data_IF_315869885490
#
_entry.id   IF_315869885490
#
_cell.length_a   1.000
_cell.length_b   1.000
_cell.length_c   1.000
_cell.angle_alpha   90.00
_cell.angle_beta   90.00
_cell.angle_gamma   90.00
#
_symmetry.space_group_name_H-M   'P 1'
#
loop_
_entity.id
_entity.type
_entity.pdbx_description
1 polymer ?
#
# COMPACT_ATOMS: atom_id res chain seq x y z
N UNK A 1 0.16 -39.77 -12.46
CA UNK A 1 -0.12 -39.11 -11.03
C UNK A 1 1.44 -38.17 -11.80
N UNK A 2 2.09 -38.81 -12.82
CA UNK A 2 3.31 -37.27 -13.23
C UNK A 2 3.00 -36.52 -13.76
N UNK A 3 1.68 -36.79 -14.55
CA UNK A 3 1.53 -35.34 -15.69
C UNK A 3 0.65 -34.61 -15.13
N UNK A 4 0.07 -34.56 -13.88
CA UNK A 4 -0.57 -32.92 -13.34
C UNK A 4 0.66 -31.93 -12.91
N UNK A 5 1.53 -32.00 -12.96
CA UNK A 5 2.85 -31.33 -12.31
C UNK A 5 3.84 -30.37 -13.57
N UNK A 6 2.84 -30.66 -15.08
CA UNK A 6 3.81 -30.18 -15.99
C UNK A 6 3.01 -28.74 -16.57
N UNK A 7 2.32 -27.73 -16.07
CA UNK A 7 1.78 -27.14 -16.57
C UNK A 7 2.55 -25.44 -16.39
N UNK A 8 2.67 -25.36 -15.35
CA UNK A 8 3.49 -24.02 -14.74
C UNK A 8 4.85 -23.67 -14.33
N UNK A 9 5.93 -24.74 -15.34
CA UNK A 9 7.22 -24.64 -15.17
C UNK A 9 7.34 -23.17 -16.28
N UNK A 10 7.74 -22.02 -16.27
CA UNK A 10 8.57 -21.31 -16.75
C UNK A 10 9.83 -21.57 -16.99
N UNK A 11 10.02 -21.72 -18.12
CA UNK A 11 11.64 -21.94 -18.39
C UNK A 11 12.26 -21.15 -18.34
N UNK A 12 13.74 -21.27 -17.75
CA UNK A 12 14.76 -20.57 -17.76
C UNK A 12 14.96 -19.49 -18.70
N UNK A 13 14.89 -18.17 -18.28
CA UNK A 13 15.41 -17.17 -19.44
C UNK A 13 16.82 -16.82 -19.00
N UNK A 14 17.43 -16.10 -20.46
CA UNK A 14 18.69 -15.55 -20.08
C UNK A 14 18.17 -14.00 -19.39
N UNK A 15 18.85 -13.44 -19.03
CA UNK A 15 19.24 -12.56 -17.49
C UNK A 15 18.98 -10.98 -19.16
N UNK A 16 19.34 -11.06 -19.72
CA UNK A 16 19.62 -9.91 -20.73
C UNK A 16 17.80 -9.89 -21.44
N UNK A 17 16.72 -11.00 -21.31
CA UNK A 17 15.51 -11.25 -21.81
C UNK A 17 14.90 -11.04 -20.63
N UNK A 18 15.17 -11.59 -19.77
CA UNK A 18 14.53 -10.83 -18.04
C UNK A 18 14.43 -9.70 -17.93
N UNK A 19 15.08 -8.39 -18.62
CA UNK A 19 15.09 -7.21 -18.39
C UNK A 19 13.72 -6.71 -19.23
N UNK A 20 12.51 -7.09 -18.72
CA UNK A 20 11.15 -6.42 -19.38
C UNK A 20 11.46 -5.17 -18.69
N UNK A 21 11.22 -3.69 -19.73
CA UNK A 21 10.70 -2.41 -19.32
C UNK A 21 10.29 -2.31 -17.75
N UNK A 22 10.51 -1.81 -16.71
CA UNK A 22 9.70 -1.98 -15.70
C UNK A 22 8.95 -0.78 -16.32
N UNK A 23 7.82 -1.28 -16.73
CA UNK A 23 6.43 -0.24 -16.54
C UNK A 23 5.90 0.10 -15.57
N UNK A 24 6.61 1.00 -14.88
CA UNK A 24 5.31 1.98 -13.76
C UNK A 24 4.15 2.54 -14.25
N UNK A 25 3.43 2.43 -13.27
CA UNK A 25 1.81 2.58 -13.70
C UNK A 25 2.30 3.72 -12.00
N UNK A 26 2.25 5.16 -13.09
CA UNK A 26 2.34 5.99 -11.75
C UNK A 26 1.20 6.29 -11.51
N UNK A 27 1.02 6.85 -10.18
CA UNK A 27 -0.79 7.64 -9.85
C UNK A 27 -0.74 8.71 -9.63
N UNK A 28 -1.51 9.64 -9.84
CA UNK A 28 -1.74 10.91 -9.26
C UNK A 28 -1.13 11.74 -8.23
N UNK A 29 -0.71 10.86 -7.01
CA UNK A 29 -0.12 11.04 -6.12
C UNK A 29 1.41 11.22 -6.14
N UNK A 30 1.86 11.97 -6.40
CA UNK A 30 3.56 12.41 -6.75
C UNK A 30 4.58 11.96 -5.15
N UNK A 31 4.04 12.29 -4.15
CA UNK A 31 4.54 11.75 -3.05
C UNK A 31 4.07 10.49 -2.55
N UNK A 32 3.11 9.52 -3.13
CA UNK A 32 3.14 8.36 -3.31
C UNK A 32 4.45 7.88 -4.39
N UNK A 33 4.40 8.38 -5.45
CA UNK A 33 5.15 7.79 -6.05
C UNK A 33 6.68 8.07 -6.33
N UNK A 34 7.27 9.08 -5.31
CA UNK A 34 8.41 9.20 -4.44
C UNK A 34 8.65 8.38 -3.99
N UNK A 35 7.97 7.35 -2.98
CA UNK A 35 8.51 6.49 -2.30
C UNK A 35 8.58 5.17 -2.53
N UNK A 36 7.56 4.67 -3.75
CA UNK A 36 7.62 4.17 -4.68
C UNK A 36 8.37 3.59 -5.34
N UNK A 37 9.59 5.03 -5.58
CA UNK A 37 10.33 4.99 -6.99
C UNK A 37 10.20 5.04 -8.09
N UNK A 38 8.82 5.63 -8.38
CA UNK A 38 8.77 6.55 -9.55
C UNK A 38 7.11 5.85 -9.94
N UNK A 39 6.40 5.15 -9.00
CA UNK A 39 5.46 4.43 -9.83
C UNK A 39 5.37 3.18 -9.16
N UNK A 40 3.76 2.08 -9.22
CA UNK A 40 3.55 0.79 -9.41
C UNK A 40 4.61 -0.03 -10.33
N UNK A 41 5.29 -1.31 -9.90
CA UNK A 41 5.32 -1.79 -11.01
C UNK A 41 4.65 -3.22 -11.26
N UNK A 42 4.15 -3.87 -12.55
CA UNK A 42 3.62 -5.31 -12.79
C UNK A 42 3.58 -6.07 -11.60
N UNK A 43 2.67 -7.05 -10.99
CA UNK A 43 3.20 -8.02 -9.95
C UNK A 43 3.72 -7.44 -8.75
N UNK A 44 4.38 -6.01 -8.44
CA UNK A 44 4.65 -5.26 -7.06
C UNK A 44 3.69 -5.52 -6.25
N UNK A 45 4.47 -6.60 -4.88
CA UNK A 45 3.68 -6.36 -3.95
C UNK A 45 4.27 -5.40 -2.57
N UNK A 46 3.06 -4.45 -2.43
CA UNK A 46 3.52 -3.55 -1.27
C UNK A 46 3.21 -3.40 -0.21
N UNK A 47 3.40 -3.41 1.10
CA UNK A 47 3.15 -3.49 2.55
C UNK A 47 3.07 -2.23 3.27
N UNK A 48 2.10 -1.63 3.30
CA UNK A 48 1.73 0.20 4.10
C UNK A 48 1.53 -0.64 5.72
N UNK A 49 2.96 -0.11 6.15
CA UNK A 49 2.61 -0.83 7.47
C UNK A 49 2.43 1.00 8.78
N UNK A 50 2.54 0.80 9.37
CA UNK A 50 1.86 2.01 10.73
C UNK A 50 0.49 1.87 11.51
N UNK A 51 0.19 2.53 12.51
CA UNK A 51 -0.31 2.75 13.92
C UNK A 51 -1.66 2.68 13.69
N UNK A 52 -2.85 1.88 14.04
CA UNK A 52 -4.40 2.31 13.58
C UNK A 52 -4.56 3.63 13.88
N UNK A 53 -5.16 4.03 12.93
CA UNK A 53 -5.90 5.55 12.77
C UNK A 53 -4.90 6.67 12.26
N UNK A 54 -3.62 6.62 11.61
CA UNK A 54 -2.96 6.94 10.96
C UNK A 54 -3.26 7.89 9.96
N UNK A 55 -4.15 6.83 9.07
CA UNK A 55 -5.08 7.28 8.01
C UNK A 55 -4.37 6.29 6.83
N UNK A 56 -3.79 5.27 7.10
CA UNK A 56 -3.80 4.29 6.25
C UNK A 56 -4.53 3.78 4.86
N UNK A 57 -5.46 3.29 5.64
CA UNK A 57 -6.88 3.36 4.14
C UNK A 57 -7.48 4.58 3.83
N UNK A 58 -7.28 5.76 4.56
CA UNK A 58 -7.69 7.00 3.74
C UNK A 58 -7.02 6.85 2.55
N UNK A 59 -5.42 6.80 2.61
CA UNK A 59 -4.29 7.22 1.63
C UNK A 59 -4.68 5.99 0.56
N UNK A 60 -5.07 4.37 0.49
CA UNK A 60 -4.93 3.62 -0.05
C UNK A 60 -6.55 4.09 -0.79
N UNK A 61 -7.14 4.02 -0.06
CA UNK A 61 -8.62 4.76 -0.92
C UNK A 61 -8.50 5.77 -1.91
N UNK A 62 -7.74 6.82 -1.43
CA UNK A 62 -7.60 7.83 -2.70
C UNK A 62 -6.61 7.56 -3.79
N UNK A 63 -5.32 6.50 -3.39
CA UNK A 63 -4.82 5.94 -4.46
C UNK A 63 -5.68 4.99 -5.44
N UNK A 64 -6.33 4.29 -4.63
CA UNK A 64 -7.40 3.60 -5.55
C UNK A 64 -8.19 4.54 -6.65
N UNK A 65 -8.60 5.46 -5.99
CA UNK A 65 -9.42 6.37 -6.63
C UNK A 65 -8.78 6.72 -8.28
N UNK A 66 -7.46 7.29 -7.78
CA UNK A 66 -7.05 8.04 -8.83
C UNK A 66 -6.38 7.08 -9.61
N UNK A 67 -5.70 5.98 -9.11
CA UNK A 67 -5.27 5.09 -10.04
C UNK A 67 -6.48 4.66 -11.42
N UNK A 68 -7.56 4.33 -10.30
CA UNK A 68 -9.12 3.70 -11.42
C UNK A 68 -8.71 4.79 -12.73
N UNK A 69 -8.39 6.22 -12.19
CA UNK A 69 -8.84 7.84 -13.07
C UNK A 69 -7.25 7.67 -13.84
N UNK A 70 -6.09 7.30 -13.71
CA UNK A 70 -5.49 7.79 -14.41
C UNK A 70 -5.26 7.63 -15.84
N UNK A 71 -4.71 8.56 -16.54
CA UNK A 71 -4.69 9.23 -17.85
C UNK A 71 -4.06 7.50 -19.02
N UNK A 72 -5.78 7.48 -19.85
CA UNK A 72 -5.45 6.80 -20.71
C UNK A 72 -6.83 5.44 -20.62
N UNK A 73 -6.38 4.13 -20.64
CA UNK A 73 -7.90 3.18 -20.62
C UNK A 73 -8.01 3.18 -19.12
N UNK A 74 -9.76 3.24 -18.75
CA UNK A 74 -9.41 2.94 -17.18
C UNK A 74 -9.21 1.23 -16.54
N UNK A 75 -8.91 1.76 -15.65
CA UNK A 75 -8.35 0.84 -14.40
C UNK A 75 -9.05 0.39 -13.55
N UNK A 76 -8.98 -0.97 -13.50
CA UNK A 76 -10.42 -1.46 -12.37
C UNK A 76 -9.51 -1.79 -11.15
N UNK A 77 -9.85 -1.55 -10.26
CA UNK A 77 -9.47 -1.60 -8.57
C UNK A 77 -10.17 -2.30 -7.77
N UNK A 78 -9.30 -3.35 -7.30
CA UNK A 78 -10.07 -4.36 -6.43
C UNK A 78 -9.56 -3.84 -5.02
N UNK A 79 -11.14 -3.39 -4.37
CA UNK A 79 -10.28 -2.84 -2.31
C UNK A 79 -11.07 -3.81 -1.51
N UNK A 80 -10.58 -5.09 -1.02
CA UNK A 80 -10.97 -5.85 -0.30
C UNK A 80 -10.68 -5.22 1.46
N UNK A 81 -11.59 -5.59 2.15
CA UNK A 81 -11.89 -4.69 3.26
C UNK A 81 -12.36 -6.10 4.50
N UNK A 82 -10.95 -6.32 5.47
CA UNK A 82 -11.65 -7.49 6.41
C UNK A 82 -12.19 -6.75 7.70
N UNK A 83 -12.32 -5.51 7.79
CA UNK A 83 -12.87 -4.77 8.67
C UNK A 83 -13.69 -3.69 8.90
N UNK A 84 -13.91 -3.09 7.90
CA UNK A 84 -15.22 -2.28 7.68
C UNK A 84 -16.10 -2.88 6.46
N UNK A 85 -17.71 -2.55 6.77
CA UNK A 85 -18.10 -3.29 5.44
C UNK A 85 -18.41 -2.24 4.47
N UNK A 86 -18.63 -2.76 3.07
CA UNK A 86 -18.71 -1.92 1.49
C UNK A 86 -18.92 -0.35 2.34
N UNK A 87 -20.66 -0.55 3.07
CA UNK A 87 -21.17 0.61 3.22
C UNK A 87 -20.59 1.42 4.04
N UNK A 88 -19.44 1.50 4.99
CA UNK A 88 -18.77 1.89 5.98
C UNK A 88 -17.66 2.69 4.84
N UNK A 89 -16.57 1.67 3.96
CA UNK A 89 -16.08 2.54 2.75
C UNK A 89 -17.00 3.25 2.12
N UNK A 90 -17.95 3.14 1.73
CA UNK A 90 -18.52 3.42 0.81
C UNK A 90 -19.00 5.26 1.56
N UNK A 91 -19.53 5.37 2.86
CA UNK A 91 -19.46 6.70 3.63
C UNK A 91 -18.22 7.62 3.97
N UNK A 92 -16.56 6.65 3.84
CA UNK A 92 -15.62 7.34 3.74
C UNK A 92 -15.32 8.01 2.64
N UNK A 93 -15.78 7.00 1.20
CA UNK A 93 -14.94 7.41 0.30
C UNK A 93 -16.05 8.70 -0.13
N UNK A 94 -17.18 8.77 -0.15
CA UNK A 94 -17.97 10.05 -0.51
C UNK A 94 -17.18 11.62 0.39
N UNK A 95 -16.97 10.81 1.57
CA UNK A 95 -16.40 12.10 2.24
C UNK A 95 -15.10 12.52 1.84
N UNK A 96 -14.47 12.05 1.35
CA UNK A 96 -12.99 11.88 0.84
C UNK A 96 -13.31 12.62 -0.86
N UNK A 97 -14.16 12.42 -1.85
CA UNK A 97 -14.55 12.95 -2.65
C UNK A 97 -13.85 11.62 -3.84
N UNK A 98 -13.75 10.46 -3.51
CA UNK A 98 -13.51 9.11 -4.13
C UNK A 98 -14.77 8.25 -4.90
N UNK A 99 -15.03 8.48 -6.00
CA UNK A 99 -15.56 8.01 -6.64
C UNK A 99 -15.71 7.68 -7.99
N UNK A 100 -14.66 7.14 -8.18
CA UNK A 100 -14.03 6.41 -9.98
C UNK A 100 -15.17 5.02 -10.05
N UNK A 101 -15.89 4.70 -11.29
CA UNK A 101 -17.11 3.62 -11.61
C UNK A 101 -16.05 2.19 -11.67
N UNK A 102 -14.46 2.48 -11.51
CA UNK A 102 -14.28 0.99 -11.85
C UNK A 102 -13.54 0.79 -10.48
N UNK A 103 -13.55 1.94 -9.54
CA UNK A 103 -13.65 1.33 -8.17
C UNK A 103 -14.24 0.38 -7.71
N UNK A 104 -13.58 -1.09 -7.03
CA UNK A 104 -15.02 -2.07 -6.88
C UNK A 104 -14.36 -2.27 -5.28
N UNK A 105 -15.33 -2.29 -4.36
CA UNK A 105 -15.33 -2.93 -2.69
C UNK A 105 -15.93 -4.16 -2.31
N UNK A 106 -15.32 -4.62 -2.20
CA UNK A 106 -15.90 -6.08 -1.16
C UNK A 106 -15.63 -6.33 0.62
N UNK A 107 -16.21 -6.64 1.19
CA UNK A 107 -15.93 -6.93 2.72
C UNK A 107 -15.65 -8.54 2.98
N UNK A 108 -14.49 -8.49 2.95
CA UNK A 108 -14.12 -10.59 2.74
C UNK A 108 -13.17 -10.58 3.47
N UNK A 109 -13.52 -12.08 4.49
CA UNK A 109 -11.94 -12.15 5.68
C UNK A 109 -12.01 -13.87 5.13
N UNK A 110 -12.15 -14.55 3.76
CA UNK A 110 -12.00 -15.56 3.43
C UNK A 110 -11.65 -15.32 2.34
N UNK A 111 -9.74 -16.48 2.55
CA UNK A 111 -9.14 -16.16 1.24
C UNK A 111 -9.55 -16.69 0.35
N UNK A 112 -9.96 -17.74 0.39
CA UNK A 112 -10.36 -18.57 -1.48
C UNK A 112 -11.65 -17.77 -1.83
N UNK A 113 -12.17 -17.00 -1.43
CA UNK A 113 -13.14 -16.23 -1.53
C UNK A 113 -12.64 -14.88 -2.34
N UNK A 114 -11.84 -14.54 -1.24
CA UNK A 114 -11.08 -13.63 -1.64
C UNK A 114 -10.38 -13.38 -3.34
N UNK A 115 -10.26 -14.63 -3.31
CA UNK A 115 -9.26 -15.44 -4.61
C UNK A 115 -10.31 -15.10 -5.76
N UNK A 116 -11.50 -15.87 -5.23
CA UNK A 116 -12.77 -16.13 -6.31
C UNK A 116 -12.79 -14.45 -6.92
N UNK A 117 -12.95 -13.24 -6.10
CA UNK A 117 -13.16 -11.98 -6.09
C UNK A 117 -12.07 -11.60 -7.27
N UNK A 118 -10.99 -11.94 -7.29
CA UNK A 118 -10.24 -11.64 -8.12
C UNK A 118 -9.77 -12.29 -9.46
N UNK A 119 -10.73 -13.28 -9.60
CA UNK A 119 -10.44 -13.84 -11.11
C UNK A 119 -11.71 -13.42 -11.47
N UNK A 120 -13.03 -12.79 -10.79
CA UNK A 120 -14.17 -12.59 -11.20
C UNK A 120 -13.77 -11.22 -11.87
N UNK A 121 -13.50 -10.40 -11.61
CA UNK A 121 -13.47 -8.95 -11.31
C UNK A 121 -11.87 -8.99 -12.38
N UNK A 122 -10.98 -9.67 -12.15
CA UNK A 122 -9.93 -9.60 -13.27
C UNK A 122 -9.03 -7.79 -12.83
N UNK A 123 -8.89 -7.47 -11.74
CA UNK A 123 -8.54 -6.16 -11.42
C UNK A 123 -6.97 -6.01 -11.98
N UNK A 124 -6.71 -4.34 -12.31
CA UNK A 124 -5.37 -3.70 -12.47
C UNK A 124 -4.63 -3.65 -11.41
N UNK A 125 -5.29 -3.57 -10.31
CA UNK A 125 -4.61 -3.22 -8.56
C UNK A 125 -5.77 -4.16 -7.64
N UNK A 126 -4.81 -4.77 -6.90
CA UNK A 126 -5.58 -5.28 -5.61
C UNK A 126 -4.93 -4.28 -4.64
N UNK A 127 -5.99 -4.02 -3.68
CA UNK A 127 -5.57 -3.70 -2.30
C UNK A 127 -6.18 -4.26 -0.94
N UNK A 128 -5.56 -4.99 -0.30
CA UNK A 128 -6.15 -5.72 0.94
C UNK A 128 -5.90 -4.80 2.79
N UNK A 129 -7.31 -4.71 3.06
CA UNK A 129 -7.12 -3.51 4.53
C UNK A 129 -8.25 -4.16 5.37
N UNK A 130 -7.44 -4.91 6.13
CA UNK A 130 -5.99 -5.48 5.98
C UNK A 130 -5.51 -7.03 7.03
N UNK A 131 -4.37 -7.27 6.08
CA UNK A 131 -3.91 -8.59 5.75
C UNK A 131 -3.94 -9.50 7.09
N UNK A 132 -4.13 -8.76 8.25
CA UNK A 132 -4.42 -9.41 9.74
C UNK A 132 -6.22 -10.49 9.94
N UNK A 133 -7.25 -9.74 9.09
CA UNK A 133 -8.12 -9.93 8.87
C UNK A 133 -8.73 -11.00 8.42
N UNK A 134 -7.86 -11.09 7.39
CA UNK A 134 -7.98 -12.58 5.95
C UNK A 134 -7.60 -14.05 6.84
N UNK A 135 -8.07 -14.75 6.72
CA UNK A 135 -7.79 -15.85 7.15
C UNK A 135 -7.92 -17.21 5.71
N UNK A 136 -6.90 -18.07 5.74
CA UNK A 136 -7.39 -19.36 5.23
C UNK A 136 -7.66 -20.42 5.73
N UNK A 137 -8.59 -20.76 5.28
CA UNK A 137 -9.75 -22.60 5.95
C UNK A 137 -8.65 -23.59 5.68
N UNK A 138 -7.55 -23.48 5.00
CA UNK A 138 -6.55 -24.78 4.75
C UNK A 138 -5.32 -24.38 5.89
N UNK A 139 -5.50 -24.10 7.05
CA UNK A 139 -4.51 -23.33 7.57
C UNK A 139 -5.26 -23.36 8.99
N UNK A 140 -5.03 -23.83 10.43
CA UNK A 140 -5.70 -24.30 11.53
C UNK A 140 -4.64 -22.49 12.23
N UNK A 141 -5.73 -22.24 13.04
CA UNK A 141 -5.65 -21.10 13.88
C UNK A 141 -6.47 -19.84 13.82
N UNK A 142 -6.22 -18.44 14.64
CA UNK A 142 -7.00 -17.37 14.24
C UNK A 142 -6.61 -16.47 13.56
N UNK A 143 -7.51 -15.77 12.66
CA UNK A 143 -6.85 -14.41 11.59
C UNK A 143 -6.41 -13.76 12.65
N UNK A 144 -4.92 -13.09 12.40
CA UNK A 144 -4.25 -12.30 12.30
C UNK A 144 -2.60 -12.92 13.04
N UNK A 145 -3.42 -14.29 13.47
CA UNK A 145 -2.01 -15.19 14.11
C UNK A 145 -0.87 -15.27 12.86
N UNK A 146 0.25 -15.48 13.37
CA UNK A 146 1.68 -15.23 12.67
C UNK A 146 1.45 -15.91 11.48
N UNK A 147 1.40 -17.37 11.62
CA UNK A 147 1.22 -18.42 10.86
C UNK A 147 -0.39 -18.09 9.26
N UNK A 148 -1.42 -17.68 9.82
CA UNK A 148 -2.20 -17.51 8.70
C UNK A 148 -1.86 -16.13 8.24
N UNK A 149 -1.18 -15.05 8.76
CA UNK A 149 -1.37 -14.21 8.13
C UNK A 149 0.70 -13.84 6.74
N UNK A 150 1.01 -14.73 7.88
CA UNK A 150 2.14 -15.07 6.26
C UNK A 150 1.96 -15.75 5.31
N UNK A 151 0.82 -17.04 5.61
CA UNK A 151 0.43 -17.92 4.34
C UNK A 151 -0.65 -16.88 3.50
N UNK A 152 -1.39 -16.11 4.27
CA UNK A 152 -1.96 -15.21 3.36
C UNK A 152 -1.40 -14.02 2.27
N UNK A 153 -0.10 -13.62 3.20
CA UNK A 153 0.60 -12.68 2.60
C UNK A 153 1.25 -13.60 0.86
N UNK A 154 1.82 -14.73 1.41
CA UNK A 154 2.65 -15.56 0.54
C UNK A 154 1.78 -15.82 -0.72
N UNK A 155 0.19 -16.26 -0.11
CA UNK A 155 -0.43 -17.02 -1.50
C UNK A 155 -1.05 -15.57 -2.22
N UNK A 156 -1.37 -14.08 -1.57
CA UNK A 156 -1.41 -13.04 -2.44
C UNK A 156 -0.28 -12.76 -3.33
N UNK A 157 0.77 -12.46 -2.70
CA UNK A 157 2.00 -12.19 -3.65
C UNK A 157 1.80 -13.35 -4.55
N UNK A 158 2.02 -14.67 -4.58
CA UNK A 158 2.22 -15.49 -6.05
C UNK A 158 1.13 -15.01 -6.59
N UNK A 159 -0.44 -14.98 -6.31
CA UNK A 159 -1.32 -14.75 -7.15
C UNK A 159 -1.07 -13.54 -7.93
N UNK A 160 -0.68 -12.36 -6.54
CA UNK A 160 -0.16 -10.92 -8.02
C UNK A 160 1.10 -11.08 -8.99
N UNK A 161 2.33 -11.76 -7.95
CA UNK A 161 3.10 -11.83 -9.60
C UNK A 161 2.26 -12.61 -10.73
N UNK A 162 1.37 -14.18 -10.54
CA UNK A 162 1.21 -14.56 -11.68
C UNK A 162 0.63 -13.95 -12.83
N UNK A 163 -0.28 -13.26 -12.14
CA UNK A 163 -1.76 -12.25 -12.82
C UNK A 163 -0.44 -10.53 -13.18
N UNK A 164 0.96 -10.44 -12.72
CA UNK A 164 1.39 -9.39 -13.22
C UNK A 164 0.80 -8.36 -12.70
N UNK A 165 -0.24 -8.09 -11.85
CA UNK A 165 -1.13 -7.30 -11.41
C UNK A 165 -0.43 -6.97 -9.66
N UNK A 166 -0.30 -5.11 -9.86
CA UNK A 166 0.11 -4.58 -8.41
C UNK A 166 -0.76 -5.18 -7.37
N UNK A 167 0.19 -5.22 -5.79
CA UNK A 167 -0.98 -5.45 -4.66
C UNK A 167 -0.51 -4.90 -3.43
N UNK A 168 -1.10 -3.91 -3.01
CA UNK A 168 -1.04 -3.55 -1.51
C UNK A 168 -1.50 -3.77 -0.73
N UNK A 169 -0.81 -4.62 0.58
CA UNK A 169 -1.24 -4.59 1.87
C UNK A 169 -1.18 -3.53 2.80
N UNK A 170 -2.35 -4.01 3.50
CA UNK A 170 -2.26 -2.36 4.93
C UNK A 170 -1.81 -3.82 5.95
N UNK A 171 -0.64 -3.46 6.96
CA UNK A 171 -0.29 -3.90 7.58
C UNK A 171 -0.42 -3.26 9.22
N UNK A 172 -1.13 -3.74 9.98
CA UNK A 172 -1.18 -2.75 11.29
C UNK A 172 0.33 -3.19 12.16
N UNK A 173 0.62 -2.27 12.86
CA UNK A 173 1.99 -2.38 14.03
C UNK A 173 1.29 -2.44 15.10
N UNK A 174 1.16 -3.28 16.08
CA UNK A 174 0.59 -3.63 17.17
C UNK A 174 1.74 -3.55 17.91
N UNK A 175 1.80 -2.49 19.23
CA UNK A 175 2.96 -2.68 20.28
C UNK A 175 3.15 -4.09 20.38
N UNK A 176 2.27 -5.21 20.69
CA UNK A 176 2.07 -6.38 21.32
C UNK A 176 2.44 -7.32 20.40
N UNK A 177 3.85 -8.38 20.57
CA UNK A 177 4.35 -9.28 19.66
C UNK A 177 3.33 -10.37 18.87
N UNK A 178 1.80 -10.70 19.99
CA UNK A 178 1.30 -11.33 19.91
C UNK A 178 0.50 -12.30 18.33
N UNK A 179 0.36 -10.48 17.68
CA UNK A 179 -0.06 -10.17 16.45
C UNK A 179 0.98 -10.09 15.43
N UNK A 180 1.03 -10.55 14.36
CA UNK A 180 2.25 -10.82 12.98
C UNK A 180 2.22 -9.32 12.54
N UNK A 181 3.18 -8.45 13.12
CA UNK A 181 3.79 -7.36 13.12
C UNK A 181 4.28 -7.40 11.08
N UNK A 182 4.83 -6.32 10.82
CA UNK A 182 5.25 -6.08 9.75
C UNK A 182 6.41 -6.18 9.55
N UNK A 183 7.07 -6.45 10.38
CA UNK A 183 8.39 -7.42 10.04
C UNK A 183 8.66 -9.07 10.19
N UNK A 184 7.27 -8.95 10.45
CA UNK A 184 7.20 -11.04 9.98
C UNK A 184 7.02 -10.59 8.40
N UNK A 185 6.51 -10.10 7.90
CA UNK A 185 6.38 -9.82 6.30
C UNK A 185 7.70 -9.59 5.54
N UNK A 186 8.32 -8.49 5.97
CA UNK A 186 9.26 -8.09 5.49
C UNK A 186 10.18 -8.65 3.86
N UNK A 187 10.14 -10.16 4.19
CA UNK A 187 10.76 -11.03 3.53
C UNK A 187 9.81 -11.33 2.41
N UNK A 188 8.14 -11.13 2.71
CA UNK A 188 7.65 -12.16 1.55
C UNK A 188 6.83 -10.76 0.57
N UNK A 189 7.23 -9.46 1.30
CA UNK A 189 6.64 -8.66 -0.18
C UNK A 189 8.17 -7.70 -0.82
N UNK A 190 8.01 -7.37 -1.58
CA UNK A 190 8.64 -6.10 -2.28
C UNK A 190 9.29 -5.46 -1.88
N UNK A 191 8.18 -4.58 -1.06
CA UNK A 191 8.43 -2.80 -0.86
C UNK A 191 7.72 -2.96 0.26
N UNK A 192 8.29 -2.42 1.33
CA UNK A 192 7.69 -1.88 2.77
C UNK A 192 7.67 -0.32 2.94
N UNK A 193 6.44 0.49 3.14
CA UNK A 193 6.34 1.68 3.41
C UNK A 193 5.87 1.41 4.71
N UNK A 194 6.00 2.67 5.60
CA UNK A 194 5.68 2.84 6.89
C UNK A 194 4.65 3.95 6.97
N UNK A 195 3.87 4.34 7.34
CA UNK A 195 3.03 5.85 7.57
C UNK A 195 2.79 5.82 8.96
N UNK A 196 3.50 7.23 9.11
CA UNK A 196 3.52 7.66 11.09
C UNK A 196 3.02 9.28 10.87
N UNK A 197 2.99 9.34 12.02
CA UNK A 197 1.92 10.39 12.19
C UNK A 197 1.99 10.81 13.76
N UNK A 198 2.06 12.32 14.34
CA UNK A 198 1.56 12.10 16.02
C UNK A 198 0.63 12.72 15.30
N UNK A 199 -0.34 12.48 16.78
CA UNK A 199 -1.72 12.86 17.16
C UNK A 199 -2.48 14.20 17.34
N UNK A 200 -0.99 14.84 17.82
CA UNK A 200 -1.13 16.36 18.14
C UNK A 200 -0.72 16.94 16.94
N UNK A 201 -0.35 16.65 15.31
CA UNK A 201 -0.08 16.97 14.58
C UNK A 201 -0.76 16.77 13.35
N UNK A 202 -1.64 17.55 12.08
CA UNK A 202 -1.62 17.02 11.23
C UNK A 202 -0.99 16.33 9.84
N UNK A 203 0.47 16.39 10.14
CA UNK A 203 1.33 16.18 9.60
C UNK A 203 1.29 14.22 9.16
N UNK A 204 2.05 14.02 8.10
CA UNK A 204 2.20 12.41 8.23
C UNK A 204 3.28 12.15 7.32
N UNK A 205 3.83 11.27 7.94
CA UNK A 205 4.99 10.84 7.07
C UNK A 205 4.84 9.31 6.57
N UNK A 206 5.19 8.90 5.30
CA UNK A 206 5.21 7.77 4.60
C UNK A 206 7.19 7.65 4.12
N UNK A 207 7.30 6.58 4.94
CA UNK A 207 8.45 6.34 4.72
C UNK A 207 9.02 4.71 4.14
N UNK A 208 9.41 5.12 3.12
CA UNK A 208 9.98 3.42 2.08
C UNK A 208 11.75 2.66 3.29
N UNK A 209 11.34 2.05 3.84
CA UNK A 209 11.81 1.15 5.07
C UNK A 209 12.17 -0.19 3.75
N UNK A 210 11.92 -0.24 2.70
CA UNK A 210 12.38 -1.62 1.80
C UNK A 210 12.07 -0.65 0.40
N UNK A 211 12.42 -1.22 -0.95
CA UNK A 211 12.56 -1.30 -1.93
C UNK A 211 13.10 -2.23 -3.23
N UNK A 212 12.88 -3.03 -3.87
CA UNK A 212 13.38 -3.48 -4.60
C UNK A 212 13.15 -2.92 -6.03
N UNK A 213 12.49 -2.06 -5.90
CA UNK A 213 12.49 -1.29 -6.95
C UNK A 213 12.55 0.35 -7.07
N UNK A 214 13.20 0.70 -6.18
CA UNK A 214 13.83 2.21 -5.88
C UNK A 214 14.50 1.92 -4.23
N UNK A 215 14.68 3.34 -4.33
CA UNK A 215 15.51 4.06 -3.10
C UNK A 215 14.75 3.46 -1.92
N UNK A 216 15.05 2.89 -1.08
CA UNK A 216 14.46 2.68 0.38
C UNK A 216 14.74 3.44 1.79
N UNK A 217 15.32 5.25 0.76
CA UNK A 217 15.65 6.31 1.55
C UNK A 217 14.62 7.29 1.45
N UNK A 218 13.58 7.25 0.91
CA UNK A 218 12.28 7.79 0.43
C UNK A 218 11.73 8.69 1.44
N UNK A 219 11.32 9.78 2.21
CA UNK A 219 10.21 10.08 2.47
C UNK A 219 9.34 11.09 2.08
N UNK A 220 7.87 11.01 2.24
CA UNK A 220 7.02 11.33 1.72
C UNK A 220 6.16 12.32 2.99
N UNK A 221 5.66 13.16 2.43
CA UNK A 221 4.95 14.07 3.41
C UNK A 221 3.79 14.33 3.19
N UNK A 222 2.14 14.14 4.12
CA UNK A 222 0.88 14.25 3.85
C UNK A 222 1.04 15.30 5.09
N UNK A 223 -0.35 15.70 4.84
CA UNK A 223 -1.25 16.49 5.60
C UNK A 223 -2.49 16.21 5.96
N UNK A 224 -2.79 15.35 6.60
CA UNK A 224 -4.57 14.79 7.28
C UNK A 224 -5.42 16.43 7.31
N UNK A 225 -6.14 16.09 6.41
CA UNK A 225 -7.37 17.45 6.19
C UNK A 225 -8.94 16.34 6.32
N UNK A 226 -10.01 17.07 6.81
CA UNK A 226 -11.15 16.37 7.20
C UNK A 226 -11.73 15.94 5.42
N UNK A 227 -11.43 16.42 4.64
CA UNK A 227 -11.55 16.03 2.82
C UNK A 227 -10.66 14.98 2.53
N UNK A 228 -9.61 14.51 3.34
CA UNK A 228 -8.36 13.29 3.03
C UNK A 228 -7.12 13.82 3.30
N UNK A 229 -6.32 13.56 2.53
CA UNK A 229 -4.85 13.40 2.84
C UNK A 229 -4.39 14.59 1.54
N UNK A 230 -3.61 15.83 1.86
CA UNK A 230 -3.30 16.67 0.95
C UNK A 230 -1.56 16.55 0.83
N UNK A 231 -0.75 16.24 0.02
CA UNK A 231 0.77 15.57 -0.75
C UNK A 231 1.37 17.66 -0.05
N UNK A 232 2.33 17.18 0.80
CA UNK A 232 3.32 18.14 0.87
C UNK A 232 4.61 18.13 0.34
N UNK A 233 4.23 19.09 -0.42
CA UNK A 233 5.76 18.53 -1.77
C UNK A 233 6.76 19.40 -1.06
N UNK A 234 6.89 20.50 -0.27
CA UNK A 234 7.89 21.15 0.38
C UNK A 234 7.46 21.19 2.24
N UNK A 235 8.31 20.02 3.00
CA UNK A 235 7.54 20.03 4.00
C UNK A 235 8.45 21.59 5.03
N UNK A 236 9.51 21.84 4.09
CA UNK A 236 10.43 23.15 4.66
C UNK A 236 9.52 24.05 5.08
N UNK A 237 8.44 24.43 4.07
CA UNK A 237 7.77 25.76 4.10
C UNK A 237 6.76 25.68 5.84
N UNK A 238 6.16 24.00 5.68
CA UNK A 238 5.44 24.51 7.10
C UNK A 238 6.51 25.12 8.45
N UNK A 239 7.64 24.82 8.10
CA UNK A 239 8.33 24.94 9.49
C UNK A 239 8.69 27.00 9.31
N UNK A 240 8.74 27.12 7.97
CA UNK A 240 9.49 28.88 7.49
C UNK A 240 7.99 29.97 8.01
N UNK A 241 6.71 29.51 7.41
CA UNK A 241 5.20 29.87 7.38
C UNK A 241 5.16 30.54 8.69
N UNK A 242 5.38 29.97 9.64
CA UNK A 242 4.81 30.12 11.36
C UNK A 242 5.82 31.31 12.07
N UNK A 243 6.86 31.98 11.25
CA UNK A 243 7.20 32.87 11.78
C UNK A 243 7.56 34.39 10.69
N UNK A 244 6.34 34.92 11.19
CA UNK A 244 6.48 36.43 9.87
C UNK A 244 7.34 37.30 11.15
N UNK A 245 8.32 37.02 11.83
CA UNK A 245 9.61 37.85 12.54
C UNK A 245 10.73 37.00 12.66
N UNK A 246 12.10 38.02 12.70
CA UNK A 246 12.74 37.25 13.38
C UNK A 246 12.89 37.03 14.92
N UNK A 247 13.03 35.90 15.80
CA UNK A 247 12.70 36.46 17.10
C UNK A 247 14.54 35.97 18.15
N UNK A 248 15.31 37.10 18.07
CA UNK A 248 16.86 36.70 18.34
C UNK A 248 16.80 35.58 19.21
N UNK A 249 17.74 34.85 18.85
CA UNK A 249 18.37 33.74 19.56
C UNK A 249 18.09 32.37 19.48
N UNK A 250 16.98 32.60 18.31
CA UNK A 250 16.58 31.36 17.47
C UNK A 250 17.19 31.05 16.08
N UNK A 251 17.39 30.21 15.69
CA UNK A 251 17.80 29.34 14.81
C UNK A 251 17.04 28.50 13.75
N UNK A 252 16.92 28.20 12.62
CA UNK A 252 16.10 26.73 11.54
C UNK A 252 17.48 26.03 11.21
N UNK A 253 17.14 24.84 12.00
CA UNK A 253 18.04 24.17 11.99
C UNK A 253 18.09 22.68 10.58
N UNK A 254 18.18 22.74 9.53
CA UNK A 254 18.21 22.02 8.54
C UNK A 254 18.79 20.26 8.83
N UNK A 255 18.32 19.72 8.50
CA UNK A 255 18.24 18.06 9.04
C UNK A 255 17.93 17.34 7.37
N UNK A 256 18.67 16.25 6.87
CA UNK A 256 18.71 15.87 6.44
C UNK A 256 17.59 14.53 6.88
N UNK A 257 16.63 14.27 5.72
CA UNK A 257 15.99 12.96 6.54
C UNK A 257 15.38 12.31 4.99
N UNK A 258 16.00 11.08 5.03
CA UNK A 258 16.48 10.56 3.20
C UNK A 258 16.93 11.16 2.44
N UNK A 259 16.33 11.55 1.06
CA UNK A 259 16.82 12.94 0.25
C UNK A 259 16.32 13.88 0.31
N UNK A 260 15.39 14.36 1.39
CA UNK A 260 14.74 15.27 1.71
C UNK A 260 15.58 16.67 2.74
N UNK A 261 15.79 17.60 2.86
CA UNK A 261 16.34 19.12 3.74
C UNK A 261 14.82 19.38 4.25
#
# INVERSE_FOLDING_TARGET
>A
DRQRCRSDRQSPVHVSDAVVETMRVKTPIEELNRVLGGGLVAGQCVLLAGEPGVGKSTLLLEAADKFARASGKPRKVLYISGEESAEQIGIRARRIGVNADTLLIADETDLAVLLGHVEDVDPDLLIVDSVQTIASAELDGRAGGVAQVHEVTQVLTRAAKGRRMPLLLIGQSTRDNSVAGPRSLEHLVDTVLTFEGDRGTPLRLLRANKNRYGPADEVACFEQADDGLRQVTDPSALFRSQREQAIPGTCIAITLEGRRA
#
